data_IF_288520305594
#
_entry.id   IF_288520305594
#
_cell.length_a   1.000
_cell.length_b   1.000
_cell.length_c   1.000
_cell.angle_alpha   90.00
_cell.angle_beta   90.00
_cell.angle_gamma   90.00
#
_symmetry.space_group_name_H-M   'P 1'
#
loop_
_entity.id
_entity.type
_entity.pdbx_description
1 polymer ?
#
# COMPACT_ATOMS: atom_id res chain seq x y z
N UNK A 1 9.83 -5.59 -26.64
CA UNK A 1 8.99 -4.62 -25.71
C UNK A 1 8.55 -6.20 -24.34
N UNK A 2 9.08 -6.24 -23.63
CA UNK A 2 8.32 -7.23 -22.83
C UNK A 2 7.44 -6.87 -22.10
N UNK A 3 6.39 -7.93 -22.34
CA UNK A 3 5.22 -7.48 -21.41
C UNK A 3 5.53 -7.93 -20.10
N UNK A 4 6.28 -7.34 -19.32
CA UNK A 4 6.27 -7.79 -17.79
C UNK A 4 4.90 -7.21 -17.69
N UNK A 5 3.88 -8.56 -17.01
CA UNK A 5 2.72 -8.29 -16.76
C UNK A 5 3.28 -7.32 -14.82
N UNK A 6 2.86 -6.00 -14.84
CA UNK A 6 2.85 -5.55 -13.88
C UNK A 6 1.89 -5.86 -12.91
N UNK A 7 1.92 -6.83 -12.31
CA UNK A 7 0.86 -6.73 -10.79
C UNK A 7 0.70 -5.54 -10.13
N UNK A 8 -0.48 -5.13 -10.09
CA UNK A 8 -0.58 -4.07 -9.26
C UNK A 8 -0.56 -4.15 -8.16
N UNK A 9 -0.68 -5.28 -7.29
CA UNK A 9 -1.02 -6.14 -6.20
C UNK A 9 0.39 -5.59 -5.83
N UNK A 10 1.64 -6.33 -6.31
CA UNK A 10 3.48 -6.02 -5.91
C UNK A 10 4.00 -4.41 -6.33
N UNK A 11 3.23 -3.78 -7.14
CA UNK A 11 3.37 -1.85 -7.03
C UNK A 11 3.17 -1.81 -5.73
N UNK A 12 2.01 -1.73 -5.27
CA UNK A 12 1.45 -1.38 -4.11
C UNK A 12 2.14 -1.85 -3.01
N UNK A 13 2.37 -2.85 -2.67
CA UNK A 13 3.13 -3.33 -1.57
C UNK A 13 4.04 -3.47 -1.13
N UNK A 14 5.06 -2.74 -2.10
CA UNK A 14 6.52 -1.62 -2.05
C UNK A 14 6.74 -0.51 -1.72
N UNK A 15 5.29 -0.12 -1.86
CA UNK A 15 4.83 1.19 -1.17
C UNK A 15 5.15 1.51 0.24
N UNK A 16 5.96 2.30 1.00
CA UNK A 16 6.58 2.78 2.34
C UNK A 16 5.01 3.08 2.79
N UNK A 17 4.97 3.12 4.39
CA UNK A 17 3.59 3.52 5.23
C UNK A 17 3.83 4.71 4.90
N UNK A 18 4.59 6.06 4.85
CA UNK A 18 4.97 6.90 4.92
C UNK A 18 4.18 7.42 3.19
N UNK A 19 4.81 6.99 2.42
CA UNK A 19 4.25 7.25 1.19
C UNK A 19 2.76 7.26 0.60
N UNK A 20 2.12 5.86 1.31
CA UNK A 20 0.52 5.40 1.48
C UNK A 20 -0.07 6.83 2.01
N UNK A 21 0.80 7.29 3.29
CA UNK A 21 0.26 7.93 4.07
C UNK A 21 0.40 9.46 3.54
N UNK A 22 1.07 10.28 2.65
CA UNK A 22 1.24 11.09 2.17
C UNK A 22 0.33 11.11 0.83
N UNK A 23 -0.04 9.66 0.20
CA UNK A 23 -1.08 10.16 -0.50
C UNK A 23 -2.21 9.80 0.01
N UNK A 24 -2.59 9.31 1.29
CA UNK A 24 -3.97 9.54 1.85
C UNK A 24 -4.37 11.13 2.09
N UNK A 25 -3.49 11.57 2.87
CA UNK A 25 -3.27 13.13 2.66
C UNK A 25 -3.97 13.89 1.53
N UNK A 26 -3.40 13.80 0.87
CA UNK A 26 -3.58 14.52 -0.91
C UNK A 26 -4.62 13.95 -1.48
N UNK A 27 -5.42 12.89 -0.99
CA UNK A 27 -6.15 12.61 -1.71
C UNK A 27 -7.80 13.83 -1.58
N UNK A 28 -8.69 13.85 -2.55
CA UNK A 28 -9.22 14.20 -2.92
C UNK A 28 -11.00 13.63 -2.83
N UNK A 29 -10.76 12.24 -3.23
CA UNK A 29 -12.38 11.77 -2.48
C UNK A 29 -11.92 10.92 -1.19
N UNK A 30 -13.17 10.61 -0.53
CA UNK A 30 -13.22 9.41 0.78
C UNK A 30 -13.19 8.52 0.09
N UNK A 31 -13.19 7.92 -1.15
CA UNK A 31 -12.85 6.42 -1.59
C UNK A 31 -11.70 6.69 -1.56
N UNK A 32 -10.77 7.57 -2.47
CA UNK A 32 -9.26 7.34 -2.58
C UNK A 32 -8.96 7.63 -1.01
N UNK A 33 -9.24 8.33 0.45
CA UNK A 33 -8.69 7.66 1.45
C UNK A 33 -8.93 6.77 1.36
N UNK A 34 -10.46 5.94 1.64
CA UNK A 34 -10.38 4.70 1.65
C UNK A 34 -9.43 3.40 1.76
N UNK A 35 -8.97 3.59 0.32
CA UNK A 35 -8.44 3.40 -0.66
C UNK A 35 -6.90 3.33 0.23
N UNK A 36 -6.34 4.14 0.30
CA UNK A 36 -4.83 4.35 0.63
C UNK A 36 -4.94 4.17 2.28
N UNK A 37 -5.93 3.93 2.97
CA UNK A 37 -5.91 3.43 4.44
C UNK A 37 -6.44 1.75 4.32
N UNK A 38 -6.57 1.34 3.41
CA UNK A 38 -6.44 -0.12 3.15
C UNK A 38 -5.23 -0.31 2.87
N UNK A 39 -4.80 -0.17 1.85
CA UNK A 39 -3.29 -0.15 1.66
C UNK A 39 -2.56 -0.16 2.83
N UNK A 40 -2.29 0.99 3.49
CA UNK A 40 -1.27 1.26 4.70
C UNK A 40 -1.75 0.15 5.46
N UNK A 41 -2.98 -0.58 5.81
CA UNK A 41 -3.33 -0.98 6.78
C UNK A 41 -2.74 -2.46 6.24
N UNK A 42 -2.68 -3.10 4.97
CA UNK A 42 -2.36 -4.27 4.50
C UNK A 42 -0.20 -4.22 4.48
N UNK A 43 0.09 -3.09 4.62
CA UNK A 43 1.76 -2.86 4.85
C UNK A 43 2.08 -3.46 6.02
N UNK A 44 0.95 -2.66 6.55
CA UNK A 44 1.36 -2.76 8.40
C UNK A 44 1.37 -3.66 8.67
N UNK A 45 0.06 -4.86 8.57
CA UNK A 45 0.17 -6.44 8.78
C UNK A 45 1.03 -7.12 8.06
N UNK A 46 1.75 -6.86 7.33
CA UNK A 46 2.91 -7.40 6.56
C UNK A 46 4.00 -7.30 7.46
N UNK A 47 4.37 -6.50 7.92
CA UNK A 47 5.27 -5.74 8.79
C UNK A 47 5.42 -6.02 10.33
N UNK A 48 4.24 -6.25 10.95
CA UNK A 48 3.47 -6.88 11.80
C UNK A 48 4.13 -8.65 11.73
N UNK A 49 3.27 -9.26 10.96
CA UNK A 49 3.74 -10.54 10.09
C UNK A 49 5.30 -10.95 10.75
N UNK A 50 6.39 -9.89 10.13
CA UNK A 50 7.54 -10.46 10.42
C UNK A 50 8.20 -10.44 11.71
N UNK A 51 7.46 -9.05 12.41
CA UNK A 51 8.00 -8.78 13.90
C UNK A 51 7.58 -9.85 14.58
N UNK A 52 6.58 -10.61 14.30
CA UNK A 52 5.70 -11.74 15.14
C UNK A 52 6.25 -13.27 14.98
N UNK A 53 7.32 -13.16 14.08
CA UNK A 53 7.68 -14.05 13.59
C UNK A 53 6.65 -15.60 12.76
N UNK A 54 5.66 -14.95 11.99
CA UNK A 54 5.15 -15.55 11.26
C UNK A 54 5.46 -15.54 9.58
#
# INVERSE_FOLDING_TARGET
MENKDINLYDIFINYSYNELKESFKNAKTKEEQDFYMTLSNLVLQKEQAKVIGK
#
